data_IF_526602679152
#
_entry.id   IF_526602679152
#
_cell.length_a   1.000
_cell.length_b   1.000
_cell.length_c   1.000
_cell.angle_alpha   90.00
_cell.angle_beta   90.00
_cell.angle_gamma   90.00
#
_symmetry.space_group_name_H-M   'P 1'
#
loop_
_entity.id
_entity.type
_entity.pdbx_description
1 polymer ?
#
# COMPACT_ATOMS: atom_id res chain seq x y z
N UNK A 1 -16.17 0.79 -3.43
CA UNK A 1 -15.48 -0.22 -3.34
C UNK A 1 -13.91 -0.68 -3.24
N UNK A 2 -13.56 0.58 -3.41
CA UNK A 2 -12.08 0.47 -3.23
C UNK A 2 -11.65 0.55 -1.63
N UNK A 3 -12.70 1.16 -0.81
CA UNK A 3 -12.64 1.38 0.85
C UNK A 3 -13.09 -0.32 1.09
N UNK A 4 -14.15 -0.92 1.12
CA UNK A 4 -14.40 -2.24 0.95
C UNK A 4 -13.27 -3.60 0.88
N UNK A 5 -12.50 -2.99 -0.11
CA UNK A 5 -11.12 -3.94 -0.40
C UNK A 5 -10.19 -3.40 0.79
N UNK A 6 -9.68 -2.60 1.11
CA UNK A 6 -8.99 -1.63 1.94
C UNK A 6 -9.72 -2.56 3.53
N UNK A 7 -10.67 -2.25 3.57
CA UNK A 7 -11.41 -2.96 5.36
C UNK A 7 -10.92 -4.63 5.45
N UNK A 8 -11.45 -5.38 4.03
CA UNK A 8 -11.12 -6.19 3.91
C UNK A 8 -9.35 -7.34 4.33
N UNK A 9 -8.73 -6.15 3.94
CA UNK A 9 -6.99 -6.36 3.69
C UNK A 9 -6.56 -6.45 5.09
N UNK A 10 -7.33 -5.28 5.53
CA UNK A 10 -7.13 -5.27 7.25
C UNK A 10 -7.65 -6.45 7.83
N UNK A 11 -8.90 -6.91 7.82
CA UNK A 11 -9.56 -8.30 8.66
C UNK A 11 -8.88 -9.20 8.06
N UNK A 12 -8.44 -9.72 6.77
CA UNK A 12 -7.11 -10.41 6.27
C UNK A 12 -6.32 -10.51 7.11
N UNK A 13 -5.40 -9.25 7.36
CA UNK A 13 -4.30 -9.28 8.46
C UNK A 13 -4.57 -9.44 10.02
N UNK A 14 -5.90 -9.51 10.59
CA UNK A 14 -6.14 -9.53 12.05
C UNK A 14 -5.35 -10.98 12.53
N UNK A 15 -4.36 -11.16 13.40
CA UNK A 15 -3.89 -12.24 13.93
C UNK A 15 -4.58 -13.23 14.19
N UNK A 16 -4.71 -14.28 14.52
CA UNK A 16 -5.90 -15.38 15.17
C UNK A 16 -5.28 -16.39 16.16
N UNK A 17 -6.08 -16.58 16.94
CA UNK A 17 -5.48 -17.24 17.86
C UNK A 17 -6.02 -18.73 17.43
N UNK A 18 -4.60 -19.51 17.14
CA UNK A 18 -4.80 -21.13 16.93
C UNK A 18 -4.73 -21.69 18.02
N UNK A 19 -5.93 -22.41 18.78
CA UNK A 19 -5.94 -23.48 19.98
C UNK A 19 -4.70 -24.14 20.06
N UNK A 20 -3.72 -23.99 19.82
CA UNK A 20 -2.44 -24.93 19.74
C UNK A 20 -1.31 -24.01 20.65
N UNK A 21 -1.79 -23.12 21.33
CA UNK A 21 -0.58 -22.23 22.55
C UNK A 21 0.78 -21.64 21.51
N UNK A 22 0.41 -21.43 20.62
CA UNK A 22 0.95 -20.16 19.59
C UNK A 22 0.72 -19.16 19.84
N UNK A 23 2.11 -18.11 19.69
CA UNK A 23 1.44 -16.81 19.39
C UNK A 23 0.62 -16.37 18.35
N UNK A 24 -0.61 -15.60 18.41
CA UNK A 24 -1.50 -15.31 17.47
C UNK A 24 -0.46 -14.94 15.73
N UNK A 25 -0.83 -15.47 14.84
CA UNK A 25 -0.21 -15.17 14.00
C UNK A 25 -1.21 -15.09 12.22
N UNK A 26 -0.68 -14.27 11.72
CA UNK A 26 -1.45 -14.35 10.54
C UNK A 26 -0.89 -15.44 9.39
N UNK A 27 -2.18 -16.10 9.12
CA UNK A 27 -2.04 -17.55 8.06
C UNK A 27 -0.97 -16.72 6.40
N UNK A 28 -0.42 -17.63 5.88
CA UNK A 28 0.30 -17.46 4.79
C UNK A 28 -1.10 -17.17 3.87
N UNK A 29 -2.13 -18.18 3.78
CA UNK A 29 -2.78 -17.98 2.73
C UNK A 29 -3.69 -16.53 2.99
N UNK A 30 -3.95 -16.17 4.07
CA UNK A 30 -4.14 -14.37 4.01
C UNK A 30 -3.61 -13.46 4.10
N UNK A 31 -1.93 -13.71 4.07
CA UNK A 31 -1.24 -12.43 3.65
C UNK A 31 -1.07 -12.67 2.05
N UNK A 32 -1.63 -14.15 0.92
CA UNK A 32 -1.20 -13.98 -0.22
C UNK A 32 -2.57 -13.21 -0.85
N UNK A 33 -3.64 -13.68 -0.35
CA UNK A 33 -5.19 -13.40 -0.75
C UNK A 33 -5.20 -11.63 -0.55
N UNK A 34 -4.85 -11.49 0.98
CA UNK A 34 -4.58 -9.76 0.84
C UNK A 34 -3.23 -8.98 -0.33
N UNK A 35 -2.56 -9.59 -1.08
CA UNK A 35 -2.00 -9.05 -2.36
C UNK A 35 -3.13 -8.82 -3.18
N UNK A 36 -3.69 -9.65 -3.48
CA UNK A 36 -4.92 -9.85 -4.31
C UNK A 36 -6.22 -8.68 -4.26
N UNK A 37 -6.27 -8.49 -2.86
CA UNK A 37 -7.40 -7.32 -2.12
C UNK A 37 -7.05 -6.12 -2.76
N UNK A 38 -5.47 -5.61 -2.29
CA UNK A 38 -4.51 -4.60 -3.00
C UNK A 38 -4.63 -4.19 -4.35
N UNK A 39 -4.51 -4.92 -4.58
CA UNK A 39 -4.00 -4.69 -6.41
C UNK A 39 -5.92 -4.58 -6.61
N UNK A 40 -6.89 -4.90 -6.57
CA UNK A 40 -8.29 -5.16 -6.88
C UNK A 40 -8.52 -3.44 -6.13
N UNK A 41 -7.76 -2.77 -4.91
CA UNK A 41 -8.23 -1.81 -4.19
C UNK A 41 -7.68 -0.60 -5.31
N UNK A 42 -6.37 -0.72 -5.41
CA UNK A 42 -5.68 -0.07 -6.44
C UNK A 42 -6.44 0.13 -7.80
N UNK A 43 -6.73 -1.02 -8.69
CA UNK A 43 -7.89 -1.09 -9.69
C UNK A 43 -8.62 -0.10 -9.70
N UNK A 44 -9.26 -0.51 -8.81
CA UNK A 44 -10.72 0.71 -8.64
C UNK A 44 -10.35 2.23 -8.36
N UNK A 45 -9.19 2.22 -7.81
CA UNK A 45 -9.10 3.86 -7.53
C UNK A 45 -8.22 4.51 -8.82
N UNK A 46 -7.64 3.78 -9.69
CA UNK A 46 -7.11 3.92 -11.08
C UNK A 46 -8.39 4.14 -11.75
N UNK A 47 -9.23 3.50 -11.89
CA UNK A 47 -10.78 3.58 -12.82
C UNK A 47 -11.03 4.70 -12.36
N UNK A 48 -10.99 4.78 -11.00
CA UNK A 48 -12.08 6.51 -10.98
C UNK A 48 -11.02 7.68 -11.25
N UNK A 49 -10.29 7.54 -11.65
CA UNK A 49 -8.42 8.75 -11.36
C UNK A 49 -8.74 8.81 -12.95
N UNK A 50 -9.34 7.21 -13.78
CA UNK A 50 -8.99 7.60 -15.75
C UNK A 50 -10.23 7.68 -16.27
N UNK A 51 -11.32 7.36 -15.61
CA UNK A 51 -12.61 7.21 -16.58
C UNK A 51 -13.59 7.62 -15.58
N UNK A 52 -13.88 8.14 -14.31
CA UNK A 52 -15.00 8.68 -13.60
C UNK A 52 -14.69 10.01 -13.48
N UNK A 53 -13.59 10.46 -12.82
CA UNK A 53 -13.45 11.80 -12.68
C UNK A 53 -13.40 12.26 -13.68
N UNK A 54 -12.64 11.94 -15.17
CA UNK A 54 -12.09 13.11 -15.94
C UNK A 54 -14.36 13.49 -16.73
N UNK A 55 -14.93 12.30 -17.05
CA UNK A 55 -16.20 12.77 -17.17
C UNK A 55 -17.09 13.42 -16.31
N UNK A 56 -16.79 13.62 -15.02
CA UNK A 56 -17.64 14.49 -14.13
C UNK A 56 -17.25 16.14 -14.71
N UNK A 57 -18.62 16.92 -14.50
CA UNK A 57 -18.43 18.34 -14.90
C UNK A 57 -17.59 18.91 -13.84
N UNK A 58 -16.48 20.04 -14.45
CA UNK A 58 -15.68 20.31 -13.78
C UNK A 58 -16.41 21.28 -12.37
N UNK A 59 -17.82 21.98 -12.61
CA UNK A 59 -18.28 21.91 -11.04
C UNK A 59 -18.29 21.45 -9.95
N UNK A 60 -19.00 20.42 -10.45
CA UNK A 60 -19.31 18.97 -9.51
C UNK A 60 -17.76 18.52 -9.23
N UNK A 61 -16.66 18.35 -9.72
CA UNK A 61 -15.35 18.16 -9.48
C UNK A 61 -14.73 19.01 -8.50
N UNK A 62 -15.01 19.87 -8.34
CA UNK A 62 -14.64 21.09 -7.56
C UNK A 62 -15.73 21.24 -6.03
N UNK A 63 -16.62 20.57 -6.14
CA UNK A 63 -17.30 20.08 -5.15
C UNK A 63 -16.83 18.87 -4.69
N UNK A 64 -16.14 17.72 -4.74
CA UNK A 64 -15.84 16.82 -3.92
C UNK A 64 -15.22 17.22 -3.10
N UNK A 65 -15.33 16.32 -1.97
CA UNK A 65 -14.74 16.53 -0.96
C UNK A 65 -13.32 16.10 -0.90
N UNK A 66 -12.74 16.29 0.32
CA UNK A 66 -11.11 16.44 0.27
C UNK A 66 -10.73 14.72 -0.10
N UNK A 67 -11.03 13.80 0.30
CA UNK A 67 -10.56 12.94 -0.27
C UNK A 67 -11.09 12.09 -0.71
N UNK A 68 -11.84 12.56 -1.89
CA UNK A 68 -12.24 12.50 -3.35
C UNK A 68 -11.61 13.49 -3.93
N UNK A 69 -10.11 14.13 -3.58
CA UNK A 69 -9.55 14.52 -4.61
C UNK A 69 -9.18 14.14 -5.20
N UNK A 70 -8.60 14.26 -6.81
CA UNK A 70 -7.61 13.38 -7.33
C UNK A 70 -6.45 13.29 -6.97
N UNK A 71 -5.50 13.70 -6.34
CA UNK A 71 -4.29 13.53 -5.48
C UNK A 71 -3.90 12.69 -4.47
N UNK A 72 -5.53 12.61 -3.92
CA UNK A 72 -6.16 11.82 -2.58
C UNK A 72 -6.24 10.64 -3.10
N UNK A 73 -6.93 10.35 -4.05
CA UNK A 73 -7.18 8.75 -4.80
C UNK A 73 -6.14 8.46 -5.69
N UNK A 74 -5.10 9.41 -6.46
CA UNK A 74 -3.86 8.82 -6.26
C UNK A 74 -2.82 8.44 -5.54
N UNK A 75 -3.10 9.16 -4.69
CA UNK A 75 -1.76 8.78 -3.21
C UNK A 75 -2.57 7.28 -2.50
N UNK A 76 -3.88 7.35 -2.48
CA UNK A 76 -4.50 5.91 -2.16
C UNK A 76 -4.15 4.50 -3.31
N UNK A 77 -4.10 5.24 -4.55
CA UNK A 77 -3.83 3.90 -5.35
C UNK A 77 -2.80 3.25 -5.57
N UNK A 78 -1.68 4.33 -5.41
CA UNK A 78 -0.12 4.03 -5.24
C UNK A 78 0.21 3.37 -3.90
N UNK A 79 -0.89 4.13 -2.65
CA UNK A 79 -0.19 3.35 -1.22
C UNK A 79 -1.22 1.69 -1.50
N UNK A 80 -2.12 1.73 -1.70
CA UNK A 80 -2.46 0.15 -1.93
C UNK A 80 -1.33 -0.47 -3.07
N UNK A 81 -0.47 -0.38 -3.99
CA UNK A 81 0.09 -0.96 -4.79
C UNK A 81 1.33 -1.12 -3.27
N UNK A 82 1.91 -0.10 -3.03
CA UNK A 82 3.08 0.22 -1.76
C UNK A 82 2.63 -0.79 -0.89
N UNK A 83 1.42 -1.15 -0.27
CA UNK A 83 1.67 -2.00 0.66
C UNK A 83 1.36 -3.59 0.16
N UNK A 84 0.61 -3.99 -1.39
CA UNK A 84 0.45 -5.02 -1.79
C UNK A 84 2.27 -5.68 -2.15
N UNK A 85 3.35 -4.77 -2.82
CA UNK A 85 4.45 -5.24 -2.45
C UNK A 85 5.09 -6.03 -1.28
N UNK A 86 5.12 -4.76 -0.33
CA UNK A 86 5.51 -4.99 0.93
C UNK A 86 4.85 -6.45 1.74
N UNK A 87 3.59 -6.54 1.36
CA UNK A 87 2.95 -8.05 1.58
C UNK A 87 4.34 -9.39 1.06
N UNK A 88 3.96 -8.90 -0.68
CA UNK A 88 5.07 -9.90 -1.82
C UNK A 88 6.46 -9.69 -1.14
N UNK A 89 6.88 -8.99 -0.58
CA UNK A 89 8.19 -9.44 -0.20
C UNK A 89 8.40 -9.92 1.25
N UNK A 90 7.67 -9.68 2.39
CA UNK A 90 7.28 -10.73 3.32
C UNK A 90 7.21 -11.78 3.18
N UNK A 91 6.18 -12.47 2.14
CA UNK A 91 6.13 -13.57 1.60
C UNK A 91 7.63 -14.39 0.98
N UNK A 92 8.33 -13.23 0.25
CA UNK A 92 9.43 -13.71 -0.30
C UNK A 92 10.71 -13.78 0.57
N UNK A 93 10.75 -13.20 1.66
CA UNK A 93 11.48 -13.45 2.69
C UNK A 93 11.67 -14.94 3.53
N UNK A 94 10.34 -15.07 3.91
CA UNK A 94 9.67 -16.51 4.56
C UNK A 94 10.10 -17.57 3.60
N UNK A 95 10.29 -17.29 2.32
CA UNK A 95 10.19 -18.17 1.42
C UNK A 95 11.84 -18.52 0.97
N UNK A 96 12.05 -20.10 1.55
CA UNK A 96 13.33 -20.51 1.17
C UNK A 96 13.58 -21.09 -1.14
N UNK A 97 12.34 -20.58 -1.20
CA UNK A 97 12.61 -21.21 -2.66
C UNK A 97 12.44 -19.52 -3.64
N UNK A 98 12.63 -18.60 -2.78
CA UNK A 98 12.63 -16.89 -3.17
C UNK A 98 13.94 -16.71 -3.57
N UNK A 99 14.13 -16.34 -4.51
CA UNK A 99 15.91 -15.75 -5.27
C UNK A 99 15.95 -14.61 -4.24
N UNK A 100 17.40 -14.38 -4.31
CA UNK A 100 17.64 -12.85 -4.38
C UNK A 100 17.27 -11.83 -5.14
N UNK A 101 17.81 -12.19 -6.27
CA UNK A 101 16.66 -11.36 -6.83
C UNK A 101 15.25 -11.15 -7.49
N UNK A 102 14.49 -11.64 -7.00
CA UNK A 102 12.86 -11.78 -6.42
C UNK A 102 13.04 -10.86 -4.96
N UNK A 103 13.31 -11.20 -4.26
CA UNK A 103 13.77 -9.96 -2.99
C UNK A 103 14.19 -8.27 -3.22
N UNK A 104 15.01 -8.27 -4.25
CA UNK A 104 15.91 -7.18 -4.62
C UNK A 104 14.80 -6.24 -5.32
N UNK A 105 14.04 -6.99 -6.69
CA UNK A 105 12.98 -6.99 -7.17
C UNK A 105 11.87 -5.67 -6.46
N UNK A 106 11.43 -6.61 -5.59
CA UNK A 106 10.31 -6.07 -4.90
C UNK A 106 11.07 -5.09 -3.52
N UNK A 107 11.94 -5.02 -3.10
CA UNK A 107 12.19 -4.13 -2.27
C UNK A 107 12.54 -3.10 -3.43
N UNK A 108 13.07 -3.09 -4.25
CA UNK A 108 13.13 -1.61 -6.03
C UNK A 108 11.40 -0.88 -5.99
N UNK A 109 10.80 -2.54 -6.00
CA UNK A 109 9.57 -1.64 -6.42
C UNK A 109 8.82 -0.81 -5.27
N UNK A 110 8.74 -1.52 -4.26
CA UNK A 110 8.54 -1.14 -3.17
C UNK A 110 8.49 0.54 -2.82
N UNK A 111 10.02 0.69 -2.75
CA UNK A 111 10.82 2.12 -2.61
C UNK A 111 9.92 3.14 -3.77
N UNK A 112 9.64 2.76 -5.24
CA UNK A 112 9.03 3.58 -5.93
C UNK A 112 7.88 3.85 -5.78
N UNK A 113 7.14 2.77 -5.58
CA UNK A 113 5.45 3.41 -4.72
C UNK A 113 5.78 4.54 -3.75
N UNK A 114 6.53 3.65 -2.76
CA UNK A 114 6.29 4.71 -1.02
C UNK A 114 7.04 6.68 -1.96
N UNK A 115 7.40 6.11 -2.84
CA UNK A 115 8.11 7.73 -3.42
C UNK A 115 7.41 8.23 -3.82
N UNK A 116 6.25 7.69 -4.61
CA UNK A 116 5.06 8.37 -5.83
C UNK A 116 4.04 8.72 -4.85
N UNK A 117 3.72 7.61 -3.34
CA UNK A 117 2.80 8.85 -2.32
C UNK A 117 3.36 9.39 -1.93
N UNK A 118 4.35 9.68 -1.59
CA UNK A 118 5.11 10.72 -0.66
C UNK A 118 5.06 12.35 -2.03
N UNK A 119 5.22 11.67 -3.55
CA UNK A 119 4.71 13.42 -4.20
C UNK A 119 3.66 13.65 -4.72
N UNK A 120 2.84 12.41 -4.31
CA UNK A 120 1.18 12.44 -4.53
C UNK A 120 0.55 13.09 -3.63
N UNK A 121 0.85 13.25 -2.05
CA UNK A 121 0.10 13.90 -1.51
C UNK A 121 0.24 14.86 -1.28
N UNK A 122 -1.37 15.62 -1.65
CA UNK A 122 -1.38 17.21 -1.73
C UNK A 122 -0.81 18.32 -0.15
N UNK A 123 -0.43 19.49 -0.17
CA UNK A 123 -0.42 20.36 0.75
C UNK A 123 -1.39 20.49 1.56
N UNK A 124 -1.87 19.76 1.95
CA UNK A 124 -3.16 20.22 2.67
C UNK A 124 -3.16 20.39 3.81
N UNK A 125 -3.57 21.96 4.38
CA UNK A 125 -3.49 22.70 5.42
C UNK A 125 -3.97 21.08 6.49
N UNK A 126 -2.67 21.72 7.57
CA UNK A 126 -2.77 20.39 8.33
C UNK A 126 -3.57 20.91 9.84
N UNK A 127 -4.66 21.01 9.42
CA UNK A 127 -5.85 21.58 10.35
C UNK A 127 -6.25 20.41 11.13
N UNK A 128 -6.36 19.45 10.64
CA UNK A 128 -6.97 17.35 11.02
C UNK A 128 -5.65 16.92 11.07
N UNK A 129 -5.70 16.44 12.59
CA UNK A 129 -4.55 14.83 12.77
C UNK A 129 -4.48 13.96 11.80
N UNK A 130 -5.16 13.22 11.17
CA UNK A 130 -5.51 12.24 10.00
C UNK A 130 -4.01 12.77 9.20
N UNK A 131 -4.16 13.94 8.36
CA UNK A 131 -3.04 14.02 7.14
C UNK A 131 -1.67 14.36 7.74
N UNK A 132 -1.63 14.97 9.05
CA UNK A 132 -0.33 14.30 9.46
C UNK A 132 -0.07 13.22 9.94
N UNK A 133 -0.47 12.55 10.27
CA UNK A 133 -0.42 10.83 10.53
C UNK A 133 -0.14 10.15 9.64
N UNK A 134 -0.87 10.56 8.21
CA UNK A 134 -1.12 9.69 7.25
C UNK A 134 0.51 9.73 6.77
N UNK A 135 1.00 11.29 6.29
CA UNK A 135 2.22 11.63 5.95
C UNK A 135 3.39 11.27 6.82
N UNK A 136 3.29 11.07 7.83
CA UNK A 136 4.61 10.02 8.67
C UNK A 136 4.32 8.44 8.70
N UNK A 137 3.21 8.21 8.56
CA UNK A 137 3.10 7.04 8.08
C UNK A 137 3.96 6.51 6.71
N UNK A 138 3.61 7.36 5.64
CA UNK A 138 4.04 7.31 4.39
C UNK A 138 5.84 7.31 4.38
N UNK A 139 6.28 8.17 5.52
CA UNK A 139 7.83 8.54 5.42
C UNK A 139 7.90 7.45 6.14
N UNK A 140 7.58 6.83 7.41
CA UNK A 140 8.14 5.72 7.95
C UNK A 140 7.89 4.30 6.55
N UNK A 141 7.38 4.22 5.90
CA UNK A 141 7.49 2.93 4.89
C UNK A 141 8.56 3.41 3.52
N UNK A 142 8.55 4.61 3.15
CA UNK A 142 9.46 4.53 2.31
C UNK A 142 10.95 4.43 2.82
N UNK A 143 11.24 4.70 4.21
CA UNK A 143 12.53 4.39 4.81
C UNK A 143 13.30 3.31 4.79
N UNK A 144 11.52 2.74 5.28
CA UNK A 144 11.33 0.80 5.57
C UNK A 144 11.96 0.81 3.92
N UNK A 145 11.04 0.90 3.32
CA UNK A 145 11.49 0.29 1.68
C UNK A 145 12.92 0.35 1.49
N UNK A 146 13.76 1.56 1.55
CA UNK A 146 14.97 1.83 1.56
C UNK A 146 15.87 0.61 2.31
N UNK A 147 15.36 0.68 3.37
CA UNK A 147 16.68 -0.38 4.16
C UNK A 147 16.17 -1.78 3.47
N UNK A 148 15.61 -2.17 3.47
CA UNK A 148 15.27 -3.51 2.72
C UNK A 148 15.78 -3.62 1.20
N UNK A 149 15.95 -2.39 0.98
CA UNK A 149 16.60 -2.13 -0.66
C UNK A 149 17.98 -2.34 -0.33
N UNK A 150 18.75 -1.66 0.91
CA UNK A 150 20.04 -1.74 0.98
C UNK A 150 20.19 -2.73 1.29
N UNK A 151 19.57 -3.49 2.64
CA UNK A 151 20.02 -5.21 2.93
C UNK A 151 20.28 -5.95 1.95
N UNK A 152 18.58 -6.23 0.72
CA UNK A 152 19.13 -7.12 -0.19
C UNK A 152 20.07 -6.89 -1.44
N UNK A 153 20.61 -4.92 -1.33
CA UNK A 153 21.17 -5.09 -2.25
C UNK A 153 23.00 -5.50 -1.76
N UNK A 154 23.25 -5.36 -0.78
CA UNK A 154 24.75 -5.73 0.04
C UNK A 154 24.94 -6.84 0.40
N UNK A 155 23.75 -7.45 0.84
CA UNK A 155 24.01 -9.13 1.15
C UNK A 155 24.13 -9.98 -0.27
N UNK A 156 24.35 -9.45 -1.66
CA UNK A 156 25.18 -10.44 -2.40
C UNK A 156 26.94 -9.85 -3.08
N UNK A 157 27.06 -8.90 -2.04
CA UNK A 157 29.04 -8.61 -1.82
C UNK A 157 29.18 -9.91 -0.97
#
# INVERSE_FOLDING_TARGET
>A
MAMVCLLQANTLLLPRSYGDGYAPRVSEESRRATVDVFLKAAGYLDCAIRHVLPKMPLELRRQLPVDLAEGNLKALSLQALGQGVDMQLGLAIDSPKATLAVKRRLACEMVKYWQQVQESIPELPVSDGWGKKHRLFVKWKYVEAKVYKLCHYYHSL
#
